data_IF_397921896075
#
_entry.id   IF_397921896075
#
_cell.length_a   1.000
_cell.length_b   1.000
_cell.length_c   1.000
_cell.angle_alpha   90.00
_cell.angle_beta   90.00
_cell.angle_gamma   90.00
#
_symmetry.space_group_name_H-M   'P 1'
#
loop_
_entity.id
_entity.type
_entity.pdbx_description
1 polymer ?
#
# COMPACT_ATOMS: atom_id res chain seq x y z
N UNK A 1 24.17 47.77 -23.84
CA UNK A 1 23.81 48.11 -22.21
C UNK A 1 22.97 47.09 -22.22
N UNK A 2 22.86 46.75 -20.97
CA UNK A 2 22.21 45.47 -20.45
C UNK A 2 20.52 46.32 -19.53
N UNK A 3 19.56 45.77 -19.57
CA UNK A 3 18.01 45.99 -18.48
C UNK A 3 18.10 44.99 -18.55
N UNK A 4 17.88 45.10 -16.89
CA UNK A 4 17.47 44.49 -16.06
C UNK A 4 15.54 44.70 -15.69
N UNK A 5 15.04 43.76 -16.37
CA UNK A 5 13.25 44.13 -16.58
C UNK A 5 12.34 43.27 -15.13
N UNK A 6 12.06 43.81 -14.34
CA UNK A 6 11.45 43.24 -13.59
C UNK A 6 9.96 43.23 -13.95
N UNK A 7 9.58 41.60 -13.92
CA UNK A 7 8.04 41.81 -14.49
C UNK A 7 7.21 41.60 -13.39
N UNK A 8 5.93 42.20 -13.22
CA UNK A 8 4.18 42.01 -12.63
C UNK A 8 3.80 42.20 -13.47
N UNK A 9 2.53 40.86 -13.79
CA UNK A 9 1.53 40.76 -14.48
C UNK A 9 0.74 41.19 -14.14
N UNK A 10 0.08 41.46 -13.47
CA UNK A 10 -1.20 41.36 -12.21
C UNK A 10 -1.06 43.01 -12.24
N UNK A 11 -0.57 43.58 -12.03
CA UNK A 11 0.27 45.30 -11.32
C UNK A 11 -0.01 45.02 -10.23
N UNK A 12 0.46 44.36 -9.45
CA UNK A 12 0.16 44.35 -7.92
C UNK A 12 1.08 45.68 -6.83
N UNK A 13 2.13 46.05 -8.42
CA UNK A 13 3.00 47.10 -7.46
C UNK A 13 2.10 48.60 -8.18
N UNK A 14 1.71 48.74 -8.96
CA UNK A 14 0.30 50.29 -9.11
C UNK A 14 -0.87 49.74 -8.31
N UNK A 15 -1.69 48.33 -8.18
CA UNK A 15 -2.76 48.62 -7.39
C UNK A 15 -2.56 48.36 -5.82
N UNK A 16 -1.54 48.05 -5.31
CA UNK A 16 -1.36 48.18 -3.81
C UNK A 16 -0.58 48.94 -3.31
N UNK A 17 0.11 50.00 -4.27
CA UNK A 17 0.83 50.96 -4.07
C UNK A 17 0.72 52.20 -4.76
N UNK A 18 0.71 53.53 -4.36
CA UNK A 18 0.52 54.64 -5.46
C UNK A 18 1.60 54.79 -6.21
N UNK A 19 2.50 53.94 -6.40
CA UNK A 19 3.92 53.82 -7.90
C UNK A 19 3.19 54.18 -9.07
N UNK A 20 3.34 55.09 -10.07
CA UNK A 20 3.20 55.10 -11.42
C UNK A 20 4.36 54.13 -12.21
N UNK A 21 3.47 53.12 -12.90
CA UNK A 21 4.69 52.24 -13.57
C UNK A 21 4.64 52.61 -15.35
N UNK A 22 5.54 52.68 -16.20
CA UNK A 22 6.69 51.63 -15.56
C UNK A 22 7.94 53.00 -14.70
N UNK A 23 8.23 51.83 -14.01
CA UNK A 23 9.65 52.76 -13.37
C UNK A 23 11.20 52.29 -13.73
N UNK A 24 11.65 52.91 -13.67
CA UNK A 24 13.01 53.57 -14.50
C UNK A 24 14.13 53.67 -13.64
N UNK A 25 14.90 53.07 -13.73
CA UNK A 25 16.25 53.67 -12.54
C UNK A 25 16.32 52.77 -11.35
N UNK A 26 17.56 52.68 -11.10
CA UNK A 26 18.15 51.72 -9.76
C UNK A 26 17.29 52.00 -8.47
N UNK A 27 17.66 53.58 -8.05
CA UNK A 27 17.30 53.98 -7.30
C UNK A 27 15.58 53.99 -6.93
N UNK A 28 14.98 54.53 -8.27
CA UNK A 28 13.39 54.22 -8.28
C UNK A 28 12.55 53.04 -7.83
N UNK A 29 13.35 52.42 -8.85
CA UNK A 29 12.75 50.23 -7.77
C UNK A 29 13.19 50.46 -7.32
N UNK A 30 14.50 50.80 -6.19
CA UNK A 30 14.47 50.35 -4.82
C UNK A 30 13.34 51.22 -4.21
N UNK A 31 12.82 52.57 -3.74
CA UNK A 31 12.23 52.65 -3.52
C UNK A 31 10.52 52.32 -3.76
N UNK A 32 10.42 51.51 -4.94
CA UNK A 32 9.14 51.27 -5.07
C UNK A 32 9.04 49.94 -4.31
N UNK A 33 9.87 49.05 -4.88
CA UNK A 33 10.41 47.74 -3.86
C UNK A 33 10.19 48.07 -2.30
N UNK A 34 10.87 48.68 -1.93
CA UNK A 34 10.06 49.26 -0.43
C UNK A 34 8.75 49.52 -0.23
N UNK A 35 8.20 50.22 -0.72
CA UNK A 35 6.94 51.28 -0.91
C UNK A 35 5.72 49.55 -0.86
N UNK A 36 5.93 48.56 -2.13
CA UNK A 36 5.58 47.31 -2.38
C UNK A 36 5.84 46.57 -0.90
N UNK A 37 6.69 46.68 -0.53
CA UNK A 37 6.92 45.41 0.94
C UNK A 37 6.51 46.22 1.99
N UNK A 38 6.27 47.48 2.27
CA UNK A 38 5.64 47.97 3.50
C UNK A 38 4.05 47.97 3.35
N UNK A 39 3.15 47.82 1.96
CA UNK A 39 1.80 47.84 1.74
C UNK A 39 1.96 46.53 1.92
N UNK A 40 2.19 45.36 0.96
CA UNK A 40 1.66 43.90 1.25
C UNK A 40 3.33 43.20 1.05
N UNK A 41 3.75 42.69 2.25
CA UNK A 41 4.81 41.63 2.80
C UNK A 41 5.30 40.62 2.56
N UNK A 42 4.10 39.75 2.08
CA UNK A 42 3.79 38.32 1.95
C UNK A 42 4.02 38.54 -0.01
N UNK A 43 3.40 39.41 -0.73
CA UNK A 43 3.87 39.49 -1.96
C UNK A 43 5.37 39.27 -2.78
N UNK A 44 5.10 38.12 -3.94
CA UNK A 44 6.44 37.49 -4.58
C UNK A 44 7.11 38.57 -4.97
N UNK A 45 6.42 39.30 -5.86
CA UNK A 45 6.82 40.44 -6.79
C UNK A 45 7.83 41.47 -5.93
N UNK A 46 8.21 41.61 -4.51
CA UNK A 46 8.78 42.43 -3.54
C UNK A 46 10.05 41.98 -3.89
N UNK A 47 10.19 40.68 -3.81
CA UNK A 47 11.49 39.62 -4.27
C UNK A 47 12.10 40.11 -5.43
N UNK A 48 11.41 40.24 -6.56
CA UNK A 48 11.28 40.40 -8.09
C UNK A 48 12.04 41.86 -8.10
N UNK A 49 11.89 42.73 -7.72
CA UNK A 49 12.19 43.60 -7.46
C UNK A 49 13.61 44.06 -6.81
N UNK A 50 13.72 43.45 -5.72
CA UNK A 50 15.06 43.56 -4.59
C UNK A 50 16.05 42.59 -5.60
N UNK A 51 15.67 41.63 -6.40
CA UNK A 51 16.45 40.73 -7.19
C UNK A 51 17.16 41.69 -8.31
N UNK A 52 16.05 42.48 -8.78
CA UNK A 52 16.76 42.98 -9.95
C UNK A 52 17.61 44.76 -9.57
N UNK A 53 17.20 44.89 -8.47
CA UNK A 53 18.22 46.01 -7.98
C UNK A 53 19.95 45.35 -7.76
N UNK A 54 19.80 44.26 -6.99
CA UNK A 54 20.58 43.14 -7.00
C UNK A 54 21.62 43.00 -7.81
N UNK A 55 21.30 42.79 -9.06
CA UNK A 55 21.61 42.49 -10.30
C UNK A 55 22.58 43.13 -10.93
N UNK A 56 21.76 44.24 -11.05
CA UNK A 56 21.97 45.65 -11.07
C UNK A 56 23.42 46.02 -10.59
N UNK A 57 23.28 45.79 -9.30
CA UNK A 57 24.60 46.37 -8.18
C UNK A 57 25.82 45.58 -8.76
N UNK A 58 25.80 44.15 -9.13
CA UNK A 58 26.52 43.25 -9.17
C UNK A 58 27.23 43.47 -10.68
N UNK A 59 26.82 43.69 -11.32
CA UNK A 59 27.53 43.50 -12.93
C UNK A 59 28.07 45.25 -12.90
N UNK A 60 29.40 45.00 -12.70
CA UNK A 60 29.81 46.82 -13.40
C UNK A 60 31.11 46.53 -14.51
N UNK A 61 30.78 45.64 -15.16
CA UNK A 61 31.29 45.45 -16.51
C UNK A 61 31.16 45.83 -17.71
N UNK A 62 29.44 46.38 -18.13
CA UNK A 62 28.70 46.70 -19.20
C UNK A 62 28.23 48.07 -18.34
N UNK A 63 27.14 48.68 -19.34
CA UNK A 63 26.40 49.51 -18.61
C UNK A 63 24.90 49.09 -18.18
N UNK A 64 24.62 49.04 -16.98
CA UNK A 64 23.17 48.29 -16.57
C UNK A 64 21.94 49.51 -16.39
N UNK A 65 21.14 49.22 -16.63
CA UNK A 65 20.01 50.24 -16.01
C UNK A 65 19.25 49.01 -15.58
N UNK A 66 18.05 49.63 -14.59
CA UNK A 66 17.02 48.48 -14.25
C UNK A 66 15.71 49.37 -14.56
N UNK A 67 14.46 48.41 -15.02
CA UNK A 67 12.96 49.27 -14.84
C UNK A 67 12.20 47.45 -14.63
N UNK A 68 11.07 48.41 -13.45
CA UNK A 68 9.96 47.65 -13.24
C UNK A 68 8.61 48.21 -13.80
N UNK A 69 8.35 46.80 -14.91
CA UNK A 69 6.92 46.96 -15.60
C UNK A 69 6.26 46.18 -15.17
N UNK A 70 4.52 46.82 -15.72
CA UNK A 70 3.87 45.97 -14.98
C UNK A 70 2.87 45.80 -16.15
N UNK A 71 1.69 44.64 -15.85
CA UNK A 71 0.87 44.62 -16.53
C UNK A 71 -0.57 45.09 -16.08
N UNK A 72 -1.98 44.52 -16.01
CA UNK A 72 -3.07 44.85 -15.46
C UNK A 72 -4.21 43.56 -14.81
N UNK A 73 -4.63 43.98 -13.58
CA UNK A 73 -5.30 43.03 -13.23
C UNK A 73 -6.59 42.18 -14.40
N UNK A 74 -6.30 41.62 -15.06
CA UNK A 74 -7.13 41.26 -16.27
C UNK A 74 -7.06 40.26 -17.11
N UNK A 75 -7.88 40.01 -18.16
CA UNK A 75 -7.42 38.94 -19.04
C UNK A 75 -5.68 38.62 -19.59
N UNK A 76 -5.09 37.64 -19.66
CA UNK A 76 -3.93 37.72 -19.96
C UNK A 76 -3.51 38.15 -21.33
N UNK A 77 -4.27 38.69 -22.27
CA UNK A 77 -4.29 39.24 -23.46
C UNK A 77 -3.83 40.42 -23.24
N UNK A 78 -4.84 41.60 -22.26
CA UNK A 78 -4.96 43.01 -21.68
C UNK A 78 -3.52 42.74 -20.72
N UNK A 79 -3.03 42.28 -19.82
CA UNK A 79 -1.97 42.52 -18.95
C UNK A 79 -0.51 42.14 -19.93
N UNK A 80 -0.44 41.18 -20.79
CA UNK A 80 0.13 41.06 -21.71
C UNK A 80 0.72 42.55 -22.87
N UNK A 81 -0.68 42.80 -23.51
CA UNK A 81 -0.68 44.61 -24.22
C UNK A 81 -0.10 45.57 -23.03
N UNK A 82 -0.39 45.73 -21.98
CA UNK A 82 0.10 46.78 -21.30
C UNK A 82 1.62 46.68 -20.69
N UNK A 83 2.17 45.49 -20.58
CA UNK A 83 3.53 45.26 -20.27
C UNK A 83 4.40 45.60 -21.80
N UNK A 84 3.71 45.05 -22.73
CA UNK A 84 4.17 45.56 -24.25
C UNK A 84 4.72 47.24 -23.99
N UNK A 85 3.36 47.89 -24.16
CA UNK A 85 3.04 49.24 -24.01
C UNK A 85 4.50 49.97 -22.84
N UNK A 86 4.58 49.50 -21.66
CA UNK A 86 5.34 50.14 -20.93
C UNK A 86 6.70 49.83 -21.10
N UNK A 87 7.13 48.63 -21.71
CA UNK A 87 8.27 48.11 -22.25
C UNK A 87 8.70 48.91 -23.40
N UNK A 88 7.44 49.72 -24.61
CA UNK A 88 7.67 50.80 -25.48
C UNK A 88 8.01 51.71 -24.72
N UNK A 89 7.72 52.29 -23.64
CA UNK A 89 7.97 53.45 -22.94
C UNK A 89 9.30 52.79 -22.10
N UNK A 90 9.68 52.43 -21.41
CA UNK A 90 11.08 52.22 -21.33
C UNK A 90 12.00 52.58 -21.99
N UNK A 91 11.81 51.55 -23.42
CA UNK A 91 12.83 52.04 -24.61
C UNK A 91 12.97 53.28 -24.82
N UNK A 92 11.63 54.26 -24.88
CA UNK A 92 12.12 55.56 -25.64
C UNK A 92 12.65 56.41 -24.76
N UNK A 93 12.60 55.85 -23.17
CA UNK A 93 13.11 56.43 -22.42
C UNK A 93 14.95 56.57 -21.90
N UNK A 94 15.27 55.79 -22.66
CA UNK A 94 16.69 54.72 -22.65
C UNK A 94 17.11 55.66 -23.69
N UNK A 95 17.68 56.80 -24.12
CA UNK A 95 17.73 57.48 -24.71
C UNK A 95 19.63 56.99 -25.06
N UNK A 96 19.76 55.81 -25.79
CA UNK A 96 20.87 55.34 -26.27
C UNK A 96 20.70 55.02 -27.53
N UNK A 97 22.18 55.27 -28.38
CA UNK A 97 22.35 54.32 -29.74
C UNK A 97 22.69 53.13 -30.14
N UNK A 98 23.08 52.65 -28.74
CA UNK A 98 23.29 51.28 -28.36
C UNK A 98 22.45 49.95 -28.57
N UNK A 99 22.66 48.88 -29.14
CA UNK A 99 21.92 47.57 -28.72
C UNK A 99 21.40 47.12 -27.49
N UNK A 100 19.72 47.29 -27.05
CA UNK A 100 19.64 47.14 -25.38
C UNK A 100 19.49 46.01 -26.05
N UNK A 101 19.89 45.03 -24.72
CA UNK A 101 19.64 43.81 -24.20
C UNK A 101 18.76 43.43 -22.48
N UNK A 102 18.05 42.55 -22.93
CA UNK A 102 17.72 42.51 -21.55
C UNK A 102 17.36 41.23 -20.73
N UNK A 103 17.76 41.15 -19.14
CA UNK A 103 17.40 40.05 -18.34
C UNK A 103 16.24 40.33 -17.53
N UNK A 104 15.37 39.12 -17.94
CA UNK A 104 14.10 39.68 -17.34
C UNK A 104 14.05 39.26 -16.24
N UNK A 105 13.75 39.28 -14.92
CA UNK A 105 13.55 39.00 -13.68
C UNK A 105 11.67 38.47 -13.66
N UNK A 106 11.36 37.60 -13.05
CA UNK A 106 10.21 37.25 -12.62
C UNK A 106 10.01 36.28 -11.75
N UNK A 107 8.62 36.04 -10.60
CA UNK A 107 8.63 35.25 -9.78
C UNK A 107 8.07 33.60 -9.78
N UNK A 108 7.59 33.64 -11.38
CA UNK A 108 6.71 32.59 -11.68
C UNK A 108 6.53 32.74 -13.08
N UNK A 109 5.63 31.26 -13.01
CA UNK A 109 5.29 30.51 -14.20
C UNK A 109 4.62 31.83 -14.97
N UNK A 110 3.61 32.14 -14.26
CA UNK A 110 2.44 33.06 -14.68
C UNK A 110 3.09 34.23 -15.75
N UNK A 111 4.05 34.57 -14.95
CA UNK A 111 4.65 36.20 -15.60
C UNK A 111 5.73 35.47 -16.66
N UNK A 112 6.16 34.38 -16.67
CA UNK A 112 6.62 33.85 -17.68
C UNK A 112 6.35 34.34 -19.27
N UNK A 113 4.91 34.64 -19.19
CA UNK A 113 4.28 34.20 -20.61
C UNK A 113 4.26 35.54 -21.23
N UNK A 114 4.79 36.58 -20.78
CA UNK A 114 5.31 37.97 -21.58
C UNK A 114 6.11 38.54 -21.93
N UNK A 115 7.30 36.51 -22.28
CA UNK A 115 8.67 36.59 -22.91
C UNK A 115 8.48 36.90 -23.87
N UNK A 116 7.67 36.10 -25.06
CA UNK A 116 7.14 36.54 -26.23
C UNK A 116 7.02 38.04 -26.91
N UNK A 117 6.18 38.66 -25.88
CA UNK A 117 5.73 39.97 -26.40
C UNK A 117 7.21 40.79 -25.91
N UNK A 118 8.10 40.58 -24.59
CA UNK A 118 9.28 41.28 -24.38
C UNK A 118 10.34 40.86 -25.68
N UNK A 119 10.49 39.72 -25.72
CA UNK A 119 11.25 39.40 -27.18
C UNK A 119 11.14 40.02 -28.40
N UNK A 120 9.69 40.70 -28.60
CA UNK A 120 9.09 41.17 -29.85
C UNK A 120 9.76 42.59 -30.15
N UNK A 121 10.39 43.37 -28.84
CA UNK A 121 11.19 44.58 -28.69
C UNK A 121 12.29 44.69 -28.54
N UNK A 122 12.53 43.78 -27.62
CA UNK A 122 14.43 43.64 -27.38
C UNK A 122 14.76 42.35 -27.32
N UNK A 123 15.87 42.08 -27.16
CA UNK A 123 16.43 40.79 -27.42
C UNK A 123 17.00 40.61 -25.73
N UNK A 124 16.03 39.45 -24.87
CA UNK A 124 16.70 39.10 -24.31
C UNK A 124 17.57 37.83 -24.10
N UNK A 125 18.52 38.17 -23.36
CA UNK A 125 19.72 37.71 -23.25
C UNK A 125 19.51 36.26 -21.95
N UNK A 126 18.79 36.53 -20.71
CA UNK A 126 18.22 35.42 -19.87
C UNK A 126 16.74 35.92 -19.35
N UNK A 127 16.79 34.36 -18.49
CA UNK A 127 15.36 34.72 -17.62
C UNK A 127 15.67 34.71 -16.21
N UNK A 128 15.60 35.20 -15.13
CA UNK A 128 15.98 35.07 -13.65
C UNK A 128 14.73 35.14 -12.69
N UNK A 129 14.31 33.33 -13.05
CA UNK A 129 13.09 33.01 -11.73
C UNK A 129 13.32 33.27 -10.24
N UNK A 130 12.74 34.29 -9.42
CA UNK A 130 13.21 34.01 -7.67
C UNK A 130 11.91 33.50 -7.67
N UNK A 131 12.51 32.34 -6.28
CA UNK A 131 11.13 31.75 -5.85
C UNK A 131 11.46 31.88 -4.58
N UNK A 132 10.55 32.15 -3.77
CA UNK A 132 10.23 32.61 -2.05
C UNK A 132 10.47 30.88 -1.62
N UNK A 133 11.03 30.93 -0.72
CA UNK A 133 10.54 29.60 -0.08
C UNK A 133 10.40 29.84 1.29
N UNK A 134 8.51 29.31 1.50
CA UNK A 134 7.77 29.24 2.63
C UNK A 134 8.01 27.89 2.98
N UNK A 135 8.11 27.78 4.50
CA UNK A 135 8.57 26.54 5.15
C UNK A 135 6.69 26.10 5.85
N UNK A 136 6.04 25.34 4.89
CA UNK A 136 4.56 24.93 5.17
C UNK A 136 4.51 23.50 5.55
N UNK A 137 5.40 23.50 6.42
CA UNK A 137 5.71 21.94 7.20
C UNK A 137 5.28 20.76 7.86
N UNK A 138 3.79 21.23 8.19
CA UNK A 138 3.18 20.43 8.79
C UNK A 138 1.97 19.57 8.46
N UNK A 139 1.00 20.21 7.58
CA UNK A 139 -0.23 19.57 6.77
C UNK A 139 0.28 19.06 5.61
N UNK A 140 1.33 19.07 5.15
CA UNK A 140 1.83 18.32 4.28
C UNK A 140 2.36 17.13 4.53
N UNK A 141 3.07 16.86 5.92
CA UNK A 141 3.15 15.61 6.51
C UNK A 141 2.37 14.87 6.94
N UNK A 142 1.01 15.30 7.72
CA UNK A 142 -0.04 14.69 7.75
C UNK A 142 -0.15 13.78 7.21
N UNK A 143 -0.62 14.35 5.77
CA UNK A 143 -0.99 13.96 4.46
C UNK A 143 -0.09 13.02 3.76
N UNK A 144 0.77 13.26 3.90
CA UNK A 144 2.20 12.36 3.41
C UNK A 144 2.13 10.98 4.49
N UNK A 145 2.27 10.95 5.58
CA UNK A 145 2.19 9.80 6.45
C UNK A 145 0.63 8.93 5.98
N UNK A 146 -0.47 9.96 6.06
CA UNK A 146 -1.64 9.08 5.81
C UNK A 146 -1.79 8.61 4.75
N UNK A 147 -1.26 8.99 3.58
CA UNK A 147 -1.26 8.23 2.46
C UNK A 147 -0.35 6.90 2.05
N UNK A 148 0.93 7.23 2.93
CA UNK A 148 1.54 6.36 3.46
C UNK A 148 1.18 4.94 4.27
N UNK A 149 0.28 5.52 4.97
CA UNK A 149 -0.59 4.46 5.89
C UNK A 149 -1.72 4.08 5.47
N UNK A 150 -2.37 4.37 4.02
CA UNK A 150 -3.68 4.30 3.34
C UNK A 150 -3.52 3.20 2.36
N UNK A 151 -1.85 3.97 1.49
CA UNK A 151 -1.49 2.38 0.76
C UNK A 151 -1.35 0.87 0.95
N UNK A 152 -1.89 -0.38 0.55
CA UNK A 152 -1.74 -1.61 0.70
C UNK A 152 -0.42 -2.18 0.75
N UNK A 153 0.30 -1.70 0.29
CA UNK A 153 1.73 -1.76 -0.61
C UNK A 153 2.70 -1.68 0.88
N UNK A 154 2.74 -0.42 0.98
CA UNK A 154 3.37 0.12 1.99
C UNK A 154 3.26 0.09 3.66
N UNK A 155 1.84 0.36 3.74
CA UNK A 155 1.59 -0.41 5.10
C UNK A 155 2.15 -1.65 5.73
N UNK A 156 1.83 -2.31 4.77
CA UNK A 156 1.91 -3.96 5.51
C UNK A 156 3.30 -3.77 5.53
N UNK A 157 4.34 -3.16 5.06
CA UNK A 157 5.90 -3.11 5.24
C UNK A 157 6.44 -2.46 5.91
N UNK A 158 5.44 -1.09 6.58
CA UNK A 158 5.53 -0.61 8.33
C UNK A 158 5.15 -1.06 9.19
N UNK A 159 3.69 -1.10 8.95
CA UNK A 159 2.69 -1.33 10.03
C UNK A 159 3.39 -2.76 10.95
N UNK A 160 3.24 -4.27 10.17
CA UNK A 160 3.33 -4.98 10.42
C UNK A 160 4.45 -5.41 11.41
N UNK A 161 6.03 -5.23 11.06
CA UNK A 161 7.19 -5.14 11.85
C UNK A 161 7.17 -3.98 13.03
N UNK A 162 6.56 -2.95 12.82
CA UNK A 162 5.74 -2.57 14.26
C UNK A 162 5.15 -2.84 14.93
N UNK A 163 3.83 -3.34 14.59
CA UNK A 163 3.08 -3.71 15.35
C UNK A 163 3.32 -5.45 16.49
N UNK A 164 4.43 -5.96 15.48
CA UNK A 164 5.28 -7.14 16.32
C UNK A 164 6.12 -6.24 17.36
N UNK A 165 6.70 -5.31 16.96
CA UNK A 165 7.69 -4.46 18.09
C UNK A 165 6.86 -4.30 19.56
N UNK A 166 5.64 -3.84 19.21
CA UNK A 166 4.81 -3.46 20.00
C UNK A 166 4.02 -4.44 20.52
N UNK A 167 4.07 -5.77 20.23
CA UNK A 167 3.73 -7.04 21.02
C UNK A 167 4.58 -7.76 21.38
N UNK A 168 5.57 -7.85 21.57
CA UNK A 168 6.61 -8.38 21.91
C UNK A 168 6.75 -8.16 23.40
N UNK A 169 6.45 -6.92 24.00
CA UNK A 169 6.60 -6.53 25.53
C UNK A 169 5.33 -7.29 26.25
N UNK A 170 3.51 -6.68 26.05
CA UNK A 170 2.90 -7.50 26.13
C UNK A 170 2.50 -8.96 25.81
N UNK A 171 3.36 -9.66 25.10
CA UNK A 171 3.74 -10.84 24.87
C UNK A 171 4.55 -11.36 25.90
N UNK A 172 5.67 -10.88 26.46
CA UNK A 172 6.16 -11.80 27.40
C UNK A 172 5.67 -12.02 28.41
N UNK A 173 5.26 -10.87 29.29
CA UNK A 173 4.35 -11.08 30.19
C UNK A 173 3.42 -11.38 30.37
N UNK A 174 2.38 -11.79 29.03
CA UNK A 174 1.61 -12.56 29.40
C UNK A 174 2.43 -14.38 29.05
N UNK A 175 3.08 -14.68 28.77
CA UNK A 175 3.70 -16.01 28.79
C UNK A 175 4.09 -16.53 29.98
N UNK A 176 5.05 -15.62 30.31
CA UNK A 176 5.31 -15.40 32.07
C UNK A 176 4.48 -15.50 33.16
N UNK A 177 3.37 -14.86 32.40
CA UNK A 177 2.05 -14.82 34.16
C UNK A 177 1.18 -16.54 33.92
N UNK A 178 1.54 -17.18 32.29
CA UNK A 178 1.48 -18.81 32.46
C UNK A 178 2.09 -19.35 32.85
N UNK A 179 3.36 -19.36 33.39
CA UNK A 179 4.01 -19.85 33.82
C UNK A 179 5.18 -20.99 32.89
N UNK A 180 4.84 -20.68 31.58
CA UNK A 180 6.03 -21.07 30.64
C UNK A 180 6.86 -20.78 30.51
N UNK A 181 8.15 -22.28 30.06
CA UNK A 181 9.52 -21.88 30.16
C UNK A 181 10.00 -21.34 29.30
N UNK A 182 9.25 -19.76 28.63
CA UNK A 182 10.02 -19.45 26.86
C UNK A 182 10.79 -18.37 27.36
N UNK A 183 11.86 -17.78 26.61
CA UNK A 183 12.80 -17.28 26.98
C UNK A 183 12.22 -16.01 26.12
N UNK A 184 12.39 -14.50 26.76
CA UNK A 184 12.01 -13.62 25.92
C UNK A 184 12.61 -13.57 24.52
N UNK A 185 13.96 -13.84 24.50
CA UNK A 185 14.59 -14.27 23.11
C UNK A 185 13.91 -15.39 22.15
N UNK A 186 13.18 -16.24 22.68
CA UNK A 186 12.59 -17.16 21.81
C UNK A 186 11.05 -16.86 21.79
N UNK A 187 10.49 -16.08 22.08
CA UNK A 187 9.64 -15.02 21.72
C UNK A 187 9.79 -13.88 20.20
N UNK A 188 10.50 -13.23 20.75
CA UNK A 188 11.02 -12.18 19.51
C UNK A 188 11.81 -12.89 18.55
N UNK A 189 11.98 -14.24 18.66
CA UNK A 189 12.91 -14.74 17.44
C UNK A 189 11.68 -15.51 16.27
N UNK A 190 10.23 -15.76 17.32
CA UNK A 190 9.69 -16.77 17.07
C UNK A 190 8.51 -15.42 16.13
N UNK A 191 8.31 -14.10 16.91
CA UNK A 191 7.33 -13.39 16.10
C UNK A 191 8.18 -12.88 14.81
N UNK A 192 9.37 -12.65 14.50
CA UNK A 192 10.47 -11.93 13.71
C UNK A 192 10.06 -13.44 12.15
N UNK A 193 10.55 -14.55 12.94
CA UNK A 193 10.34 -15.21 11.88
C UNK A 193 9.15 -15.73 11.04
N UNK A 194 8.22 -15.51 11.82
CA UNK A 194 6.91 -15.65 11.19
C UNK A 194 6.75 -14.58 10.28
N UNK A 195 7.11 -13.64 10.81
CA UNK A 195 7.01 -12.27 9.89
C UNK A 195 7.61 -12.74 8.30
N UNK A 196 8.83 -13.37 8.55
CA UNK A 196 9.43 -13.01 7.62
C UNK A 196 9.26 -14.43 6.74
N UNK A 197 8.39 -15.31 7.15
CA UNK A 197 7.49 -16.67 6.62
C UNK A 197 6.52 -16.05 5.83
N UNK A 198 5.65 -15.34 6.27
CA UNK A 198 4.45 -14.59 6.08
C UNK A 198 4.93 -13.71 5.17
N UNK A 199 5.69 -12.69 5.05
CA UNK A 199 6.26 -12.25 4.05
C UNK A 199 6.71 -12.85 2.30
N UNK A 200 7.47 -13.97 3.20
CA UNK A 200 7.97 -14.40 1.99
C UNK A 200 6.91 -15.55 1.11
N UNK A 201 5.84 -15.52 1.54
CA UNK A 201 4.84 -16.98 1.33
C UNK A 201 3.79 -16.01 0.42
N UNK A 202 4.18 -14.61 0.71
CA UNK A 202 2.65 -13.72 0.34
C UNK A 202 1.48 -14.14 1.52
N UNK A 203 1.25 -13.87 2.26
CA UNK A 203 0.08 -14.70 3.33
C UNK A 203 -0.66 -13.87 3.46
N UNK A 204 -0.49 -12.70 3.02
CA UNK A 204 -1.17 -10.85 3.17
C UNK A 204 -2.44 -11.58 2.26
N UNK A 205 -1.97 -11.83 1.18
CA UNK A 205 -2.99 -12.47 0.07
C UNK A 205 -4.16 -13.26 0.14
N UNK A 206 -3.81 -14.09 0.61
CA UNK A 206 -4.54 -15.58 1.01
C UNK A 206 -5.02 -15.36 2.48
N UNK A 207 -5.03 -14.20 3.18
CA UNK A 207 -5.71 -13.78 4.15
C UNK A 207 -6.82 -13.16 3.85
N UNK A 208 -6.64 -11.79 2.80
CA UNK A 208 -7.32 -10.84 2.30
C UNK A 208 -8.62 -11.86 1.60
N UNK A 209 -8.19 -13.07 0.86
CA UNK A 209 -8.98 -13.82 0.14
C UNK A 209 -10.05 -14.49 0.94
N UNK A 210 -9.70 -14.80 1.59
CA UNK A 210 -10.05 -16.03 2.82
C UNK A 210 -10.89 -14.86 3.51
N UNK A 211 -10.81 -13.71 4.28
CA UNK A 211 -11.77 -12.85 4.71
C UNK A 211 -12.92 -12.45 3.72
N UNK A 212 -12.51 -12.11 2.73
CA UNK A 212 -13.81 -12.11 1.54
C UNK A 212 -14.68 -13.16 1.06
N UNK A 213 -13.44 -14.58 1.00
CA UNK A 213 -14.73 -15.89 0.98
C UNK A 213 -15.58 -16.34 2.10
N UNK A 214 -15.12 -15.84 3.25
CA UNK A 214 -15.92 -15.76 4.99
C UNK A 214 -16.91 -14.81 5.08
N UNK A 215 -17.01 -13.43 4.37
CA UNK A 215 -17.91 -12.35 4.08
C UNK A 215 -18.87 -12.70 3.29
N UNK A 216 -18.52 -13.09 2.42
CA UNK A 216 -19.37 -13.77 0.82
C UNK A 216 -19.91 -15.27 1.73
N UNK A 217 -19.78 -15.49 1.94
CA UNK A 217 -20.55 -16.81 2.98
C UNK A 217 -21.03 -16.26 3.63
N UNK A 218 -20.85 -15.25 4.37
CA UNK A 218 -21.94 -15.46 5.83
C UNK A 218 -23.16 -14.51 4.84
N UNK A 219 -23.11 -13.64 3.90
CA UNK A 219 -24.70 -13.40 2.98
C UNK A 219 -25.27 -14.40 2.43
N UNK A 220 -24.25 -15.54 2.03
CA UNK A 220 -25.34 -16.56 0.91
C UNK A 220 -26.05 -17.55 2.04
N UNK A 221 -25.46 -17.54 3.24
CA UNK A 221 -26.17 -18.39 4.02
C UNK A 221 -25.62 -20.35 3.87
N UNK A 222 -24.36 -20.13 3.66
CA UNK A 222 -23.64 -21.40 3.34
C UNK A 222 -23.23 -22.24 4.72
N UNK A 223 -24.20 -23.19 4.81
CA UNK A 223 -23.59 -24.42 5.57
C UNK A 223 -22.30 -24.78 6.28
N UNK A 224 -21.48 -24.57 5.32
CA UNK A 224 -19.76 -24.33 5.41
C UNK A 224 -19.19 -23.67 6.68
N UNK A 225 -20.20 -22.45 6.98
CA UNK A 225 -19.48 -21.35 7.73
C UNK A 225 -19.65 -22.33 9.08
N UNK A 226 -20.66 -22.55 9.42
CA UNK A 226 -21.59 -22.97 10.84
C UNK A 226 -20.10 -24.21 11.05
N UNK A 227 -20.11 -25.17 10.22
CA UNK A 227 -19.12 -26.55 10.41
C UNK A 227 -17.67 -25.77 10.41
N UNK A 228 -17.46 -25.20 9.55
CA UNK A 228 -16.06 -24.54 9.84
C UNK A 228 -15.60 -23.71 11.26
N UNK A 229 -16.86 -22.96 11.77
CA UNK A 229 -16.45 -22.34 13.34
C UNK A 229 -16.78 -23.79 14.28
N UNK A 230 -17.38 -24.82 14.23
CA UNK A 230 -17.32 -26.08 15.00
C UNK A 230 -15.91 -26.92 14.33
N UNK A 231 -15.85 -26.69 13.50
CA UNK A 231 -14.43 -27.08 13.54
C UNK A 231 -13.53 -26.41 13.87
N UNK A 232 -13.16 -25.50 14.04
CA UNK A 232 -11.80 -24.52 14.41
C UNK A 232 -12.21 -24.63 16.12
N UNK A 233 -13.54 -24.73 16.70
CA UNK A 233 -13.60 -24.91 17.71
C UNK A 233 -12.77 -26.38 18.82
N UNK A 234 -13.14 -27.77 17.77
CA UNK A 234 -12.82 -28.58 17.63
C UNK A 234 -11.03 -28.38 17.93
N UNK A 235 -10.57 -27.89 16.76
CA UNK A 235 -8.83 -27.92 16.48
C UNK A 235 -8.75 -26.55 17.69
N UNK A 236 -9.41 -25.95 18.33
CA UNK A 236 -8.93 -25.34 19.74
C UNK A 236 -8.59 -26.49 20.83
N UNK A 237 -9.79 -27.31 20.95
CA UNK A 237 -10.11 -28.64 22.30
C UNK A 237 -8.01 -29.79 21.74
N UNK A 238 -8.61 -29.86 20.56
CA UNK A 238 -7.35 -30.59 20.15
C UNK A 238 -6.16 -30.06 20.49
N UNK A 239 -5.83 -28.91 20.41
CA UNK A 239 -4.56 -28.79 20.56
C UNK A 239 -4.31 -28.22 22.09
N UNK A 240 -5.59 -27.96 22.76
CA UNK A 240 -5.14 -28.23 24.38
C UNK A 240 -5.39 -29.68 25.17
N UNK A 241 -5.71 -30.49 24.51
CA UNK A 241 -5.71 -32.15 24.70
C UNK A 241 -4.13 -32.65 24.17
N UNK A 242 -3.73 -31.70 23.57
CA UNK A 242 -2.52 -32.52 22.66
C UNK A 242 -1.26 -31.86 24.30
N UNK A 243 -1.01 -30.58 24.43
CA UNK A 243 -0.35 -30.17 25.53
C UNK A 243 -0.83 -31.11 27.02
N UNK A 244 -2.31 -30.81 27.09
CA UNK A 244 -2.24 -31.66 28.51
C UNK A 244 -2.01 -33.30 27.87
N UNK A 245 -1.67 -34.10 26.84
CA UNK A 245 -1.24 -34.85 26.91
C UNK A 245 0.34 -35.48 26.87
N UNK A 246 0.88 -34.28 26.72
CA UNK A 246 2.14 -33.67 26.64
C UNK A 246 2.33 -33.67 28.56
N UNK A 247 1.99 -33.08 29.32
CA UNK A 247 2.17 -32.54 30.43
C UNK A 247 1.88 -33.90 31.22
N UNK A 248 0.37 -34.84 30.73
CA UNK A 248 0.63 -36.21 31.62
C UNK A 248 1.74 -37.00 31.42
N UNK A 249 2.78 -36.65 30.36
CA UNK A 249 3.87 -37.96 30.48
C UNK A 249 5.39 -37.45 31.36
N UNK A 250 5.86 -39.10 31.60
CA UNK A 250 6.74 -38.58 32.86
C UNK A 250 8.38 -37.93 32.07
N UNK A 251 8.90 -37.53 32.77
CA UNK A 251 9.99 -36.56 32.12
C UNK A 251 11.24 -37.37 32.17
N UNK A 252 12.30 -37.57 31.84
CA UNK A 252 12.57 -36.95 30.11
C UNK A 252 12.01 -37.38 28.87
N UNK A 253 11.63 -36.54 28.11
CA UNK A 253 11.20 -37.35 26.83
C UNK A 253 12.28 -37.04 25.41
N UNK A 254 12.65 -38.21 24.50
CA UNK A 254 12.86 -37.75 23.21
C UNK A 254 12.17 -36.95 22.73
N UNK A 255 12.83 -35.93 21.53
CA UNK A 255 11.74 -35.67 20.72
C UNK A 255 11.15 -36.30 20.17
N UNK A 256 11.02 -36.96 19.57
CA UNK A 256 9.73 -38.01 19.12
C UNK A 256 8.76 -37.89 19.69
N UNK A 257 8.94 -38.59 21.35
CA UNK A 257 8.10 -38.72 22.26
C UNK A 257 7.04 -37.60 22.43
N UNK A 258 7.66 -36.45 22.67
CA UNK A 258 7.32 -34.98 22.61
C UNK A 258 6.06 -35.04 21.38
N UNK A 259 6.72 -34.96 20.34
CA UNK A 259 5.78 -35.11 19.31
C UNK A 259 4.48 -35.80 19.20
N UNK A 260 4.99 -36.93 19.40
CA UNK A 260 4.08 -38.46 19.61
C UNK A 260 2.99 -37.67 20.63
N UNK A 261 3.31 -37.53 21.55
CA UNK A 261 2.41 -37.14 22.69
C UNK A 261 1.56 -36.05 22.24
N UNK A 262 1.92 -34.62 21.54
CA UNK A 262 0.72 -33.88 21.21
C UNK A 262 0.14 -34.23 20.12
N UNK A 263 0.40 -35.17 19.04
CA UNK A 263 -0.29 -35.81 18.33
C UNK A 263 -1.12 -36.50 18.29
N UNK A 264 -0.91 -37.41 19.46
CA UNK A 264 -1.57 -38.44 20.13
C UNK A 264 -2.98 -37.84 20.98
N UNK A 265 -2.57 -36.62 22.16
CA UNK A 265 -3.94 -36.13 22.22
C UNK A 265 -4.72 -35.11 21.04
N UNK A 266 -3.89 -34.63 20.58
CA UNK A 266 -5.10 -33.79 19.46
C UNK A 266 -5.40 -34.29 18.40
N UNK A 267 -5.41 -35.63 18.07
CA UNK A 267 -5.29 -35.98 16.75
C UNK A 267 -7.17 -36.51 17.09
N UNK A 268 -7.53 -36.77 17.53
CA UNK A 268 -9.18 -37.56 17.58
C UNK A 268 -9.96 -36.49 17.28
N UNK A 269 -9.54 -35.00 18.11
CA UNK A 269 -10.30 -33.82 17.65
C UNK A 269 -10.17 -33.41 16.79
N UNK A 270 -8.73 -33.17 16.20
CA UNK A 270 -8.34 -32.71 14.80
C UNK A 270 -9.06 -33.89 13.59
N UNK A 271 -9.24 -34.44 13.65
CA UNK A 271 -10.18 -36.07 13.15
C UNK A 271 -12.10 -35.51 12.49
N UNK A 272 -12.21 -35.31 14.16
CA UNK A 272 -13.86 -34.88 13.92
C UNK A 272 -14.27 -33.42 13.60
N UNK A 273 -13.13 -32.54 13.41
CA UNK A 273 -12.96 -31.04 13.00
C UNK A 273 -13.35 -31.29 11.28
N UNK A 274 -11.83 -31.98 11.07
CA UNK A 274 -11.96 -32.25 9.76
C UNK A 274 -12.98 -33.06 8.74
N UNK A 275 -13.32 -34.38 9.85
CA UNK A 275 -14.98 -34.79 9.27
C UNK A 275 -16.32 -33.57 9.38
N UNK A 276 -16.35 -32.78 10.44
CA UNK A 276 -17.36 -31.65 10.42
C UNK A 276 -17.40 -30.97 9.53
N UNK A 277 -16.27 -30.31 8.75
CA UNK A 277 -15.79 -29.38 7.89
C UNK A 277 -15.98 -29.93 6.52
N UNK A 278 -15.39 -31.10 6.52
CA UNK A 278 -15.76 -31.83 4.67
C UNK A 278 -17.45 -32.19 5.08
N UNK A 279 -18.69 -32.48 5.27
CA UNK A 279 -19.89 -32.81 5.60
C UNK A 279 -20.34 -31.72 5.44
N UNK A 280 -19.82 -30.85 6.43
CA UNK A 280 -20.79 -29.13 6.02
C UNK A 280 -20.20 -28.67 4.20
N UNK A 281 -18.76 -29.08 3.53
CA UNK A 281 -18.79 -28.99 2.41
C UNK A 281 -19.50 -29.45 1.57
N UNK A 282 -19.57 -31.08 1.68
CA UNK A 282 -20.42 -32.03 1.08
C UNK A 282 -21.75 -31.30 0.80
N UNK A 283 -22.35 -31.34 2.21
CA UNK A 283 -23.91 -30.63 2.06
C UNK A 283 -23.99 -29.44 1.82
N UNK A 284 -23.49 -28.21 1.67
CA UNK A 284 -23.27 -27.14 1.30
C UNK A 284 -23.12 -27.31 -0.71
N UNK A 285 -22.51 -27.87 -1.41
CA UNK A 285 -22.42 -28.15 -2.46
C UNK A 285 -23.53 -29.07 -3.02
N UNK A 286 -24.55 -29.80 -2.09
CA UNK A 286 -25.46 -30.66 -2.44
C UNK A 286 -26.65 -29.61 -2.63
N UNK A 287 -26.23 -28.60 -1.98
CA UNK A 287 -27.74 -27.51 -1.53
C UNK A 287 -27.66 -26.54 -2.84
N UNK A 288 -26.40 -26.63 -3.51
CA UNK A 288 -26.16 -25.36 -4.55
C UNK A 288 -25.92 -26.00 -6.08
N UNK A 289 -26.63 -27.81 -6.28
CA UNK A 289 -26.61 -28.06 -7.57
C UNK A 289 -25.09 -28.27 -8.10
N UNK A 290 -23.97 -28.24 -7.01
CA UNK A 290 -22.86 -27.94 -7.49
C UNK A 290 -21.75 -29.83 -7.57
N UNK A 291 -22.88 -30.58 -6.59
CA UNK A 291 -22.49 -31.85 -6.65
C UNK A 291 -22.06 -33.08 -7.37
N UNK A 292 -20.10 -33.43 -6.44
CA UNK A 292 -19.71 -34.50 -7.60
C UNK A 292 -19.72 -35.78 -6.49
N UNK A 293 -20.09 -36.92 -7.04
CA UNK A 293 -19.89 -37.81 -5.61
C UNK A 293 -18.30 -37.95 -5.34
N UNK A 294 -17.59 -37.92 -6.31
CA UNK A 294 -16.38 -37.98 -5.36
C UNK A 294 -15.72 -36.88 -4.09
N UNK A 295 -16.62 -36.02 -4.33
CA UNK A 295 -16.90 -35.20 -2.60
C UNK A 295 -17.18 -36.03 -1.25
N UNK A 296 -17.69 -37.04 -1.36
CA UNK A 296 -18.36 -37.67 -0.28
C UNK A 296 -16.78 -38.52 0.13
N UNK A 297 -15.33 -38.65 -0.49
CA UNK A 297 -14.22 -38.92 -0.27
C UNK A 297 -13.95 -38.48 0.73
N UNK A 298 -13.99 -37.12 1.00
CA UNK A 298 -13.38 -36.70 2.24
C UNK A 298 -13.71 -37.16 3.50
N UNK A 299 -14.39 -36.68 4.16
CA UNK A 299 -14.75 -37.35 5.17
C UNK A 299 -13.92 -39.02 5.91
N UNK A 300 -13.91 -39.98 4.61
CA UNK A 300 -13.12 -41.03 4.93
C UNK A 300 -11.65 -40.92 4.60
N UNK A 301 -11.84 -40.21 3.99
CA UNK A 301 -9.14 -39.98 4.08
C UNK A 301 -9.53 -38.99 5.17
N UNK A 302 -10.37 -38.07 5.61
CA UNK A 302 -9.94 -37.26 6.89
C UNK A 302 -9.86 -38.43 8.08
N UNK A 303 -10.85 -39.57 8.42
CA UNK A 303 -10.97 -40.86 8.98
C UNK A 303 -9.78 -41.69 9.05
N UNK A 304 -9.61 -42.01 7.73
CA UNK A 304 -7.92 -42.91 7.72
C UNK A 304 -6.94 -42.22 8.17
N UNK A 305 -6.37 -41.10 7.91
CA UNK A 305 -5.23 -40.18 7.94
C UNK A 305 -5.00 -39.98 9.48
N UNK A 306 -6.58 -39.78 10.43
CA UNK A 306 -7.08 -39.86 11.68
C UNK A 306 -6.48 -40.83 12.45
N UNK A 307 -6.70 -41.99 11.95
CA UNK A 307 -6.87 -43.50 12.32
C UNK A 307 -5.48 -43.93 12.13
N UNK A 308 -4.76 -43.53 11.11
CA UNK A 308 -3.33 -43.65 11.13
C UNK A 308 -2.46 -43.09 11.57
N UNK A 309 -2.67 -41.54 12.17
CA UNK A 309 -1.79 -40.74 13.20
C UNK A 309 -2.30 -40.80 14.59
N UNK A 310 -3.27 -41.44 14.82
CA UNK A 310 -3.42 -42.27 16.36
C UNK A 310 -2.71 -43.27 16.46
N UNK A 311 -2.88 -44.06 15.68
CA UNK A 311 -1.75 -45.54 15.86
C UNK A 311 -0.20 -45.03 16.10
N UNK A 312 0.26 -44.63 14.58
CA UNK A 312 1.25 -43.50 15.21
C UNK A 312 1.86 -43.46 16.18
N UNK A 313 1.40 -42.27 16.89
CA UNK A 313 1.66 -41.60 17.69
C UNK A 313 1.36 -42.05 19.08
N UNK A 314 0.23 -43.44 18.91
CA UNK A 314 0.35 -44.20 20.37
C UNK A 314 1.63 -45.67 20.16
N UNK A 315 2.27 -45.89 19.10
CA UNK A 315 3.15 -46.52 18.53
C UNK A 315 4.35 -46.62 19.41
N UNK A 316 4.66 -44.85 19.38
CA UNK A 316 5.89 -44.14 19.76
C UNK A 316 5.83 -43.49 21.06
N UNK A 317 4.69 -43.80 21.79
CA UNK A 317 4.35 -43.69 23.17
C UNK A 317 4.60 -44.69 23.66
N UNK A 318 4.88 -46.29 23.01
CA UNK A 318 5.45 -47.34 23.78
C UNK A 318 3.65 -47.97 24.38
N UNK A 319 2.84 -47.10 23.81
CA UNK A 319 0.75 -47.43 24.51
C UNK A 319 0.56 -48.45 24.05
N UNK A 320 0.92 -48.74 22.54
CA UNK A 320 0.34 -50.11 21.61
C UNK A 320 1.52 -50.45 20.95
N UNK A 321 1.27 -51.76 20.28
CA UNK A 321 1.90 -52.68 19.95
C UNK A 321 2.37 -52.76 18.01
N UNK A 322 3.34 -53.05 17.60
CA UNK A 322 3.57 -52.90 16.15
C UNK A 322 2.48 -53.46 15.36
N UNK A 323 2.02 -54.58 16.17
CA UNK A 323 1.23 -55.50 15.51
C UNK A 323 -0.22 -54.75 15.32
N UNK A 324 -0.89 -53.41 16.38
CA UNK A 324 -1.64 -52.49 16.44
C UNK A 324 -1.53 -51.54 15.21
N UNK A 325 -0.27 -51.03 15.19
CA UNK A 325 0.49 -50.32 14.03
C UNK A 325 -0.12 -50.52 13.01
N UNK A 326 0.61 -52.07 12.52
CA UNK A 326 0.20 -52.59 11.28
C UNK A 326 -1.40 -52.83 10.83
N UNK A 327 -1.78 -52.91 11.54
CA UNK A 327 -3.37 -53.22 11.52
C UNK A 327 -4.07 -51.70 11.17
N UNK A 328 -4.09 -50.82 11.60
CA UNK A 328 -4.08 -49.55 11.07
C UNK A 328 -3.74 -48.80 10.24
N UNK A 329 -2.76 -48.55 9.99
CA UNK A 329 -1.79 -48.53 8.71
C UNK A 329 -2.27 -49.29 7.59
N UNK A 330 -2.39 -50.63 7.53
CA UNK A 330 -3.46 -50.84 6.42
C UNK A 330 -5.03 -50.99 6.37
N UNK A 331 -5.70 -51.20 7.90
CA UNK A 331 -7.14 -50.21 7.65
C UNK A 331 -7.50 -49.29 6.98
N UNK A 332 -6.30 -48.06 7.68
CA UNK A 332 -6.81 -46.66 7.10
C UNK A 332 -6.22 -46.59 5.58
N UNK A 333 -5.06 -47.02 5.20
CA UNK A 333 -4.67 -47.36 3.55
C UNK A 333 -6.18 -47.88 2.52
N UNK A 334 -6.57 -49.10 3.04
CA UNK A 334 -7.83 -50.12 2.58
C UNK A 334 -9.22 -49.17 2.80
N UNK A 335 -9.53 -48.48 3.79
CA UNK A 335 -10.47 -47.62 3.78
C UNK A 335 -10.25 -46.34 2.90
N UNK A 336 -9.25 -46.00 3.11
CA UNK A 336 -8.81 -44.51 1.55
C UNK A 336 -9.09 -45.22 0.25
N UNK A 337 -8.54 -46.11 0.15
CA UNK A 337 -8.49 -47.11 -1.58
C UNK A 337 -9.93 -47.89 -1.56
N UNK A 338 -10.98 -47.84 -0.74
CA UNK A 338 -12.27 -48.50 -0.99
C UNK A 338 -12.89 -47.58 -1.01
N UNK A 339 -13.06 -46.33 -0.26
CA UNK A 339 -14.05 -45.03 -0.56
C UNK A 339 -13.69 -44.47 -2.10
N UNK A 340 -12.26 -44.51 -2.20
CA UNK A 340 -11.57 -43.59 -3.43
C UNK A 340 -12.80 -44.45 -4.81
N UNK A 341 -12.78 -45.64 -4.62
CA UNK A 341 -13.26 -46.53 -5.79
C UNK A 341 -14.69 -47.10 -5.51
N UNK A 342 -14.97 -47.01 -4.47
CA UNK A 342 -16.48 -46.99 -4.24
C UNK A 342 -17.43 -45.91 -4.94
N UNK A 343 -16.74 -44.35 -4.43
CA UNK A 343 -17.45 -43.24 -5.52
C UNK A 343 -17.18 -42.89 -6.74
N UNK A 344 -15.51 -43.29 -6.94
CA UNK A 344 -15.75 -43.44 -8.81
C UNK A 344 -16.25 -44.53 -9.37
N UNK A 345 -16.85 -45.75 -8.79
CA UNK A 345 -18.20 -46.81 -9.32
C UNK A 345 -19.30 -46.04 -9.56
N UNK A 346 -19.38 -45.30 -8.31
CA UNK A 346 -20.98 -44.42 -8.08
C UNK A 346 -21.20 -43.24 -9.06
N UNK A 347 -20.05 -42.55 -9.24
CA UNK A 347 -19.71 -41.73 -10.05
C UNK A 347 -20.20 -41.95 -11.40
N UNK A 348 -19.43 -42.84 -12.11
CA UNK A 348 -19.72 -43.62 -13.82
C UNK A 348 -21.19 -44.11 -13.61
N UNK A 349 -21.68 -44.38 -12.55
CA UNK A 349 -23.04 -44.91 -12.83
C UNK A 349 -24.22 -44.32 -12.71
N UNK A 350 -24.39 -43.07 -11.94
CA UNK A 350 -25.40 -41.98 -12.05
C UNK A 350 -25.23 -40.79 -12.41
N UNK A 351 -23.72 -40.84 -12.99
CA UNK A 351 -23.90 -39.63 -14.53
C UNK A 351 -23.41 -39.88 -15.44
N UNK A 352 -23.53 -40.61 -16.44
CA UNK A 352 -22.84 -40.71 -17.85
C UNK A 352 -22.97 -39.78 -18.61
N UNK A 353 -21.66 -39.47 -19.22
CA UNK A 353 -21.50 -38.46 -20.08
C UNK A 353 -22.05 -38.05 -20.72
N UNK A 354 -22.77 -38.50 -21.54
CA UNK A 354 -23.77 -38.41 -22.77
C UNK A 354 -24.52 -36.84 -22.20
N UNK A 355 -24.81 -36.69 -21.28
CA UNK A 355 -25.81 -35.30 -20.66
C UNK A 355 -25.56 -33.76 -21.60
N UNK A 356 -24.04 -34.04 -21.78
CA UNK A 356 -23.46 -32.67 -22.02
C UNK A 356 -23.30 -32.14 -23.66
N UNK A 357 -23.73 -32.81 -24.77
CA UNK A 357 -23.39 -32.70 -26.33
C UNK A 357 -25.06 -33.04 -26.79
N UNK A 358 -25.58 -32.49 -26.71
CA UNK A 358 -26.56 -31.97 -27.42
C UNK A 358 -26.97 -30.57 -27.74
N UNK A 359 -26.09 -29.85 -28.97
CA UNK A 359 -25.89 -28.72 -29.29
C UNK A 359 -26.13 -27.14 -29.56
N UNK A 360 -25.55 -26.79 -30.34
CA UNK A 360 -26.00 -26.39 -31.65
C UNK A 360 -25.04 -26.42 -32.44
N UNK A 361 -24.41 -27.17 -33.59
CA UNK A 361 -24.16 -26.96 -34.54
C UNK A 361 -23.95 -28.06 -35.47
N UNK A 362 -24.74 -28.10 -36.75
CA UNK A 362 -24.56 -29.74 -37.77
C UNK A 362 -23.31 -29.56 -38.33
N UNK A 363 -23.32 -30.13 -39.06
CA UNK A 363 -22.27 -31.50 -40.30
C UNK A 363 -21.85 -30.87 -41.07
N UNK A 364 -20.72 -30.80 -41.78
CA UNK A 364 -20.27 -30.32 -42.70
C UNK A 364 -18.74 -31.53 -42.56
N UNK A 365 -18.58 -32.63 -43.69
CA UNK A 365 -18.07 -32.35 -44.81
C UNK A 365 -16.31 -32.30 -44.44
N UNK A 366 -15.53 -33.39 -44.63
CA UNK A 366 -14.78 -33.51 -45.90
C UNK A 366 -14.44 -35.40 -45.24
#
# INVERSE_FOLDING_TARGET
>A
MLLVLCVDLDDDLGRKTDVETPVVGRDAVLDAAVALAQADPEDSDVNVLFEGVHITDEITDEPVEVAAVTGVDGSDVAANRAVGEEVDTVLASLSTSEDVRALVVTDGAQDESVIPVIRSRIRIDGVRRVVVRQAQDLESMYYTIKQVLDDPETRGTILVPLGILLLIYPLTIAVESLGLPVSSLGIISGLLGLYVLARGLGAERLLDEAADRATSGLYAGRVTIITYVVAAALLAIGGVSGVAMLESRPTPLSPVEVVAALVYGAIQWFTVAGITSSLGRVTDEYLHDEFEWRYLNAPFYVLAIGGVLHGLSAFFLGTRSLEYLAVVLTGGTLLGLASTLAFAVAEARLDPPERHNQGPGGPSSE
#
